data_IF_101548596228
#
_entry.id   IF_101548596228
#
_cell.length_a   1.000
_cell.length_b   1.000
_cell.length_c   1.000
_cell.angle_alpha   90.00
_cell.angle_beta   90.00
_cell.angle_gamma   90.00
#
_symmetry.space_group_name_H-M   'P 1'
#
loop_
_entity.id
_entity.type
_entity.pdbx_description
1 polymer ?
#
# COMPACT_ATOMS: atom_id res chain seq x y z
N UNK A 1 20.96 -4.47 -20.20
CA UNK A 1 20.06 -3.74 -20.74
C UNK A 1 19.12 -3.07 -19.05
N UNK A 2 18.98 -2.23 -18.87
CA UNK A 2 17.83 -1.96 -17.96
C UNK A 2 17.98 -2.70 -16.47
N UNK A 3 18.88 -2.52 -15.90
CA UNK A 3 18.53 -1.90 -13.95
C UNK A 3 16.88 -2.16 -13.66
N UNK A 4 16.44 -2.85 -14.04
CA UNK A 4 14.11 -3.10 -13.14
C UNK A 4 15.11 -2.61 -11.81
N UNK A 5 14.70 -1.55 -11.59
CA UNK A 5 14.90 -1.17 -10.08
C UNK A 5 13.83 -1.92 -9.34
N UNK A 6 14.37 -2.96 -8.17
CA UNK A 6 13.51 -4.00 -7.67
C UNK A 6 12.13 -3.32 -6.85
N UNK A 7 11.18 -4.15 -7.96
CA UNK A 7 9.97 -3.39 -7.57
C UNK A 7 9.85 -3.37 -6.22
N UNK A 8 8.83 -2.71 -5.77
CA UNK A 8 8.43 -1.97 -4.63
C UNK A 8 7.19 -2.70 -4.19
N UNK A 9 7.58 -3.43 -3.13
CA UNK A 9 7.14 -4.68 -2.26
C UNK A 9 5.52 -4.16 -2.44
N UNK A 10 4.61 -5.11 -2.57
CA UNK A 10 3.49 -4.90 -2.02
C UNK A 10 3.05 -5.00 -0.24
N UNK A 11 2.44 -3.51 0.22
CA UNK A 11 2.19 -3.65 1.71
C UNK A 11 1.04 -4.60 2.15
N UNK A 12 0.58 -5.59 0.83
CA UNK A 12 -0.87 -6.32 1.14
C UNK A 12 -0.24 -7.72 2.30
N UNK A 13 -1.50 -7.74 3.37
CA UNK A 13 -1.02 -8.47 4.57
C UNK A 13 -1.83 -10.02 4.15
N UNK A 14 -2.05 -10.00 2.86
CA UNK A 14 -2.92 -10.89 2.61
C UNK A 14 -4.38 -10.59 3.30
N UNK A 15 -5.09 -9.48 3.61
CA UNK A 15 -6.13 -9.27 4.00
C UNK A 15 -6.91 -8.09 2.87
N UNK A 16 -7.50 -8.26 2.38
CA UNK A 16 -8.91 -8.02 1.78
C UNK A 16 -9.98 -7.34 2.66
N UNK A 17 -10.22 -6.17 3.33
CA UNK A 17 -11.61 -5.50 4.23
C UNK A 17 -11.53 -4.06 3.84
N UNK A 18 -12.30 -3.59 2.89
CA UNK A 18 -12.52 -2.32 1.92
C UNK A 18 -13.45 -1.74 3.17
N UNK A 19 -13.42 -0.36 4.19
CA UNK A 19 -14.44 0.09 4.52
C UNK A 19 -15.24 1.20 4.05
N UNK A 20 -16.43 1.64 4.06
CA UNK A 20 -17.08 2.73 4.04
C UNK A 20 -15.89 3.52 2.93
N UNK A 21 -15.35 3.94 2.59
CA UNK A 21 -14.51 5.01 2.10
C UNK A 21 -13.32 3.86 1.01
N UNK A 22 -14.01 2.92 0.66
CA UNK A 22 -13.27 1.88 -0.07
C UNK A 22 -11.51 1.64 0.19
N UNK A 23 -11.40 2.50 1.35
CA UNK A 23 -9.85 1.97 2.28
C UNK A 23 -9.88 0.38 2.97
N UNK A 24 -8.81 -0.12 2.55
CA UNK A 24 -8.32 -1.65 2.44
C UNK A 24 -7.98 -0.76 4.25
N UNK A 25 -9.03 -1.41 5.12
CA UNK A 25 -8.44 -1.53 6.63
C UNK A 25 -6.87 -2.02 6.90
N UNK A 26 -6.62 -3.10 6.73
CA UNK A 26 -5.49 -3.94 6.78
C UNK A 26 -4.51 -3.68 6.15
N UNK A 27 -3.85 -2.61 4.79
CA UNK A 27 -3.09 -2.24 4.35
C UNK A 27 -3.10 -0.53 4.00
N UNK A 28 -4.77 -0.24 4.38
CA UNK A 28 -4.84 0.89 4.33
C UNK A 28 -4.28 2.00 2.69
N UNK A 29 -4.38 0.95 1.86
CA UNK A 29 -4.48 1.57 0.76
C UNK A 29 -6.12 1.53 -0.17
N UNK A 30 -6.36 2.18 -0.90
CA UNK A 30 -7.73 2.30 -1.42
C UNK A 30 -7.83 1.30 -2.75
N UNK A 31 -9.35 1.04 -2.90
CA UNK A 31 -9.54 -0.18 -3.78
C UNK A 31 -9.05 0.88 -5.32
N UNK A 32 -8.86 1.63 -5.57
CA UNK A 32 -7.97 2.35 -6.48
C UNK A 32 -6.79 2.88 -6.74
N UNK A 33 -6.23 2.26 -5.74
CA UNK A 33 -4.54 2.22 -5.52
C UNK A 33 -4.17 0.79 -5.48
N UNK A 34 -4.72 -0.14 -5.31
CA UNK A 34 -4.99 -1.54 -5.14
C UNK A 34 -5.25 -2.03 -6.98
N UNK A 35 -5.58 -1.41 -7.85
CA UNK A 35 -6.33 -1.75 -8.85
C UNK A 35 -5.31 -1.30 -9.70
N UNK A 36 -4.61 -0.23 -9.87
CA UNK A 36 -3.41 0.58 -10.18
C UNK A 36 -2.00 -0.05 -9.80
N UNK A 37 -1.72 -0.86 -8.70
CA UNK A 37 -0.78 -1.42 -8.75
C UNK A 37 0.31 -1.97 -9.57
N UNK A 38 -0.46 -2.80 -10.22
CA UNK A 38 0.47 -4.00 -11.16
C UNK A 38 0.74 -2.58 -12.55
N UNK A 39 0.06 -1.41 -12.68
CA UNK A 39 0.25 -0.73 -13.94
C UNK A 39 1.18 0.71 -13.40
N UNK A 40 1.58 0.93 -12.21
CA UNK A 40 2.50 1.98 -10.96
C UNK A 40 3.73 1.74 -11.58
N UNK A 41 4.40 2.80 -11.16
CA UNK A 41 6.10 3.08 -11.25
C UNK A 41 6.59 3.15 -9.77
N UNK A 42 7.80 2.82 -9.07
CA UNK A 42 7.91 2.45 -8.00
C UNK A 42 8.25 3.83 -7.78
N UNK A 43 8.40 4.81 -8.37
CA UNK A 43 7.98 5.84 -7.93
C UNK A 43 6.23 6.00 -7.49
N UNK A 44 5.35 5.96 -8.25
CA UNK A 44 3.86 6.29 -7.87
C UNK A 44 3.72 5.27 -6.02
N UNK A 45 4.14 4.30 -6.53
CA UNK A 45 4.42 2.94 -5.13
C UNK A 45 4.79 3.32 -4.09
N UNK A 46 5.68 4.06 -4.38
CA UNK A 46 6.44 4.65 -3.13
C UNK A 46 5.83 5.99 -2.44
N UNK A 47 4.67 6.78 -3.18
CA UNK A 47 4.06 7.52 -2.98
C UNK A 47 2.55 7.19 -2.37
N UNK A 48 2.21 5.67 -2.89
CA UNK A 48 1.46 5.24 -2.38
C UNK A 48 1.32 4.71 -0.98
N UNK A 49 2.31 4.36 -0.80
CA UNK A 49 3.18 3.58 0.64
C UNK A 49 2.99 4.93 1.54
N UNK A 50 3.53 6.19 1.41
CA UNK A 50 3.54 7.01 1.88
C UNK A 50 2.36 7.84 2.77
N UNK A 51 1.50 7.74 1.57
CA UNK A 51 -0.25 7.87 1.93
C UNK A 51 -0.74 7.13 2.61
N UNK A 52 -0.49 5.46 2.88
CA UNK A 52 -0.77 4.57 3.44
C UNK A 52 -0.52 4.78 5.00
N UNK A 53 1.47 4.93 4.81
CA UNK A 53 1.43 5.24 6.28
C UNK A 53 0.87 6.68 7.03
N UNK A 54 0.65 7.82 6.45
CA UNK A 54 -0.28 9.04 6.67
C UNK A 54 -1.74 8.58 7.56
N UNK A 55 -2.42 8.00 6.05
CA UNK A 55 -3.46 7.08 7.27
C UNK A 55 -3.69 6.30 7.92
N UNK A 56 -3.17 5.27 8.11
CA UNK A 56 -2.52 4.60 9.12
C UNK A 56 -2.18 5.41 10.38
N UNK A 57 -1.44 6.40 10.24
CA UNK A 57 -1.83 6.91 11.47
C UNK A 57 -2.79 8.21 11.38
N UNK A 58 -3.25 8.48 10.85
CA UNK A 58 -4.95 9.20 11.18
C UNK A 58 -5.66 8.52 11.98
N UNK A 59 -5.98 7.27 11.19
CA UNK A 59 -6.80 5.99 12.11
C UNK A 59 -6.84 5.95 13.35
N UNK A 60 -5.25 6.25 13.64
CA UNK A 60 -4.57 5.62 15.15
C UNK A 60 -4.49 4.43 15.20
N UNK A 61 -4.45 3.83 14.17
CA UNK A 61 -3.99 1.81 13.84
C UNK A 61 -2.24 2.31 13.96
N UNK A 62 -2.27 1.71 14.73
CA UNK A 62 -0.26 1.47 14.77
C UNK A 62 -0.13 0.23 14.29
N UNK A 63 -0.53 0.15 13.10
CA UNK A 63 -0.01 -1.09 11.72
C UNK A 63 1.53 -1.10 12.28
N UNK A 64 2.12 -1.92 12.58
CA UNK A 64 3.47 -2.34 12.57
C UNK A 64 3.43 -2.96 11.58
N UNK A 65 4.35 -2.31 10.73
CA UNK A 65 5.15 -2.32 9.44
C UNK A 65 5.15 -3.63 9.30
N UNK A 66 4.48 -3.87 7.41
CA UNK A 66 4.42 -5.25 7.38
C UNK A 66 5.64 -5.88 7.40
N UNK A 67 5.66 -7.09 7.90
CA UNK A 67 6.63 -8.15 8.49
C UNK A 67 7.41 -8.21 6.97
N UNK A 68 8.64 -8.19 6.89
CA UNK A 68 9.54 -8.61 5.83
C UNK A 68 9.46 -10.05 6.93
N UNK A 69 8.83 -10.87 6.10
CA UNK A 69 9.32 -12.16 6.23
C UNK A 69 9.52 -13.12 4.94
#
# INVERSE_FOLDING_TARGET
MMEAERPVKSPCVSICALDEQDICTGCQRTADEITRWGRMDNAERRLVLARCVERTRAAGLFLQQPAAH
#
